data_IF_504782728801
#
_entry.id   IF_504782728801
#
_cell.length_a   1.000
_cell.length_b   1.000
_cell.length_c   1.000
_cell.angle_alpha   90.00
_cell.angle_beta   90.00
_cell.angle_gamma   90.00
#
_symmetry.space_group_name_H-M   'P 1'
#
loop_
_entity.id
_entity.type
_entity.pdbx_description
1 polymer ?
#
# COMPACT_ATOMS: atom_id res chain seq x y z
N UNK A 1 -8.50 26.92 8.49
CA UNK A 1 -8.66 27.00 10.18
C UNK A 1 -10.02 26.15 10.19
N UNK A 2 -10.86 26.03 9.15
CA UNK A 2 -12.09 25.40 9.74
C UNK A 2 -11.81 23.92 9.88
N UNK A 3 -11.00 22.72 9.08
CA UNK A 3 -10.55 21.46 9.30
C UNK A 3 -9.80 21.27 10.26
N UNK A 4 -9.28 22.03 10.80
CA UNK A 4 -8.71 21.78 12.64
C UNK A 4 -9.71 21.93 13.52
N UNK A 5 -10.38 23.07 13.28
CA UNK A 5 -11.46 23.32 14.58
C UNK A 5 -12.41 22.44 14.41
N UNK A 6 -12.69 21.77 13.45
CA UNK A 6 -13.81 20.76 13.34
C UNK A 6 -12.94 19.21 13.58
N UNK A 7 -11.84 19.04 14.12
CA UNK A 7 -11.15 17.81 13.97
C UNK A 7 -11.14 18.09 15.85
N UNK A 8 -10.18 19.19 16.21
CA UNK A 8 -10.53 19.53 17.53
C UNK A 8 -11.35 18.98 18.43
N UNK A 9 -13.00 20.14 17.62
CA UNK A 9 -14.28 19.78 18.47
C UNK A 9 -14.53 17.81 18.33
N UNK A 10 -14.51 17.57 17.04
CA UNK A 10 -14.79 16.35 17.12
C UNK A 10 -13.82 15.15 18.19
N UNK A 11 -12.86 15.59 19.14
CA UNK A 11 -11.34 14.72 19.37
C UNK A 11 -12.07 15.44 21.34
N UNK A 12 -12.82 16.45 21.51
CA UNK A 12 -13.14 16.67 22.37
C UNK A 12 -14.68 15.72 22.76
N UNK A 13 -15.82 16.10 21.71
CA UNK A 13 -16.87 15.30 22.08
C UNK A 13 -16.53 13.41 22.25
N UNK A 14 -15.82 13.12 21.15
CA UNK A 14 -15.29 12.02 21.14
C UNK A 14 -15.17 11.69 22.73
N UNK A 15 -14.02 12.06 22.80
CA UNK A 15 -13.18 11.74 24.36
C UNK A 15 -14.58 11.77 25.78
N UNK A 16 -15.66 12.72 25.26
CA UNK A 16 -16.63 12.93 26.48
C UNK A 16 -17.38 11.58 26.69
N UNK A 17 -17.83 11.18 24.84
CA UNK A 17 -18.94 10.17 25.03
C UNK A 17 -17.96 8.62 25.68
N UNK A 18 -16.78 8.73 25.72
CA UNK A 18 -16.38 7.46 26.07
C UNK A 18 -15.87 7.28 27.70
N UNK A 19 -16.35 8.35 28.49
CA UNK A 19 -15.44 8.44 29.66
C UNK A 19 -15.69 7.25 30.99
N UNK A 20 -15.11 6.61 31.62
CA UNK A 20 -15.57 5.79 32.74
C UNK A 20 -16.54 5.53 33.73
N UNK A 21 -17.29 4.74 34.18
CA UNK A 21 -18.60 5.20 35.25
C UNK A 21 -17.73 5.57 36.26
N UNK A 22 -16.26 4.83 36.52
CA UNK A 22 -15.76 5.35 37.73
C UNK A 22 -15.59 7.12 37.87
N UNK A 23 -15.40 7.49 36.98
CA UNK A 23 -15.61 9.14 37.03
C UNK A 23 -16.52 9.56 37.04
N UNK A 24 -17.52 9.09 36.30
CA UNK A 24 -18.69 9.90 36.38
C UNK A 24 -19.56 9.60 38.12
N UNK A 25 -19.46 8.54 38.80
CA UNK A 25 -19.56 7.95 40.27
C UNK A 25 -19.28 9.11 40.90
N UNK A 26 -17.85 9.62 40.79
CA UNK A 26 -17.40 10.62 41.70
C UNK A 26 -17.38 12.13 41.77
N UNK A 27 -18.14 12.57 40.54
CA UNK A 27 -19.14 13.50 40.22
C UNK A 27 -20.61 13.19 40.84
N UNK A 28 -20.94 12.47 40.77
CA UNK A 28 -22.36 11.91 41.24
C UNK A 28 -23.37 12.43 40.45
N UNK A 29 -22.65 12.02 38.86
CA UNK A 29 -23.44 11.49 37.74
C UNK A 29 -23.85 9.92 37.56
N UNK A 30 -24.72 9.85 36.86
CA UNK A 30 -25.18 8.47 36.78
C UNK A 30 -24.14 8.25 35.15
N UNK A 31 -24.36 6.75 34.59
CA UNK A 31 -23.34 5.98 34.17
C UNK A 31 -24.05 6.88 32.48
N UNK A 32 -23.24 7.62 32.19
CA UNK A 32 -23.33 7.72 30.62
C UNK A 32 -22.37 7.11 29.87
N UNK A 33 -21.38 6.17 29.93
CA UNK A 33 -20.86 5.37 28.85
C UNK A 33 -21.13 4.86 27.94
N UNK A 34 -21.52 5.20 26.58
CA UNK A 34 -22.31 5.03 25.62
C UNK A 34 -21.65 4.09 24.85
N UNK A 35 -20.63 4.17 24.62
CA UNK A 35 -19.40 3.03 23.77
C UNK A 35 -19.27 2.04 24.79
N UNK A 36 -19.63 1.90 26.08
CA UNK A 36 -19.71 0.56 26.42
C UNK A 36 -20.63 0.05 26.77
N UNK A 37 -21.98 0.46 26.75
CA UNK A 37 -23.66 0.13 26.56
C UNK A 37 -23.88 -0.23 24.87
N UNK A 38 -23.09 0.36 24.23
CA UNK A 38 -23.60 0.04 22.76
C UNK A 38 -22.04 -1.14 22.20
N UNK A 39 -21.01 -1.68 23.25
CA UNK A 39 -20.94 -2.38 22.93
C UNK A 39 -20.81 -4.00 23.41
N UNK A 40 -21.75 -3.70 24.62
CA UNK A 40 -21.61 -5.09 25.56
C UNK A 40 -22.21 -5.66 25.19
N UNK A 41 -23.53 -5.88 24.36
CA UNK A 41 -23.70 -7.18 23.84
C UNK A 41 -23.05 -7.89 22.62
N UNK A 42 -21.93 -7.13 22.10
CA UNK A 42 -21.31 -8.52 21.94
C UNK A 42 -20.01 -8.54 22.46
N UNK A 43 -19.84 -8.23 23.64
CA UNK A 43 -18.36 -8.19 24.31
C UNK A 43 -19.33 -9.56 24.89
N UNK A 44 -20.13 -9.17 25.89
CA UNK A 44 -20.81 -10.16 26.55
C UNK A 44 -20.99 -11.92 26.17
N UNK A 45 -20.72 -11.91 24.89
CA UNK A 45 -20.92 -12.90 23.58
C UNK A 45 -20.02 -13.48 23.90
N UNK A 46 -18.90 -13.00 24.40
CA UNK A 46 -17.35 -14.02 24.36
C UNK A 46 -17.38 -14.37 25.59
N UNK A 47 -16.59 -15.97 25.06
CA UNK A 47 -16.49 -17.02 26.45
C UNK A 47 -15.05 -16.63 26.74
N UNK A 48 -15.09 -16.24 28.30
CA UNK A 48 -13.68 -15.82 29.27
C UNK A 48 -14.33 -14.16 29.12
N UNK A 49 -15.31 -13.18 29.25
CA UNK A 49 -15.29 -12.05 29.36
C UNK A 49 -16.44 -12.12 30.06
N UNK A 50 -17.36 -13.14 30.55
CA UNK A 50 -18.95 -12.94 31.56
C UNK A 50 -18.01 -12.17 32.94
N UNK A 51 -16.88 -12.45 33.28
CA UNK A 51 -16.36 -12.14 34.71
C UNK A 51 -16.08 -10.74 34.32
N UNK A 52 -16.91 -9.69 34.88
CA UNK A 52 -15.92 -8.60 35.34
C UNK A 52 -15.15 -8.30 36.61
N UNK A 53 -14.17 -8.50 36.03
CA UNK A 53 -13.00 -7.94 37.15
C UNK A 53 -13.22 -6.48 37.56
N UNK A 54 -14.06 -6.58 38.81
CA UNK A 54 -14.65 -5.59 39.30
C UNK A 54 -13.42 -5.01 40.05
N UNK A 55 -12.20 -4.86 39.60
CA UNK A 55 -11.24 -3.78 40.57
C UNK A 55 -12.35 -2.61 40.92
N UNK A 56 -11.80 -2.62 42.24
CA UNK A 56 -12.55 -1.49 42.92
C UNK A 56 -12.51 -0.08 42.69
N UNK A 57 -13.46 0.55 42.39
CA UNK A 57 -13.39 1.80 41.82
C UNK A 57 -12.06 3.05 42.41
N UNK A 58 -11.76 2.71 43.38
CA UNK A 58 -10.25 3.61 43.85
C UNK A 58 -9.12 2.49 43.00
N UNK A 59 -9.34 1.52 42.56
CA UNK A 59 -7.98 1.27 41.77
C UNK A 59 -8.14 1.32 40.37
N UNK A 60 -9.44 1.43 39.42
CA UNK A 60 -9.37 2.43 38.46
C UNK A 60 -8.97 3.99 38.66
N UNK A 61 -9.48 4.55 39.28
CA UNK A 61 -9.02 5.35 39.40
C UNK A 61 -7.46 6.14 39.73
N UNK A 62 -7.01 5.21 40.69
CA UNK A 62 -6.04 5.46 40.86
C UNK A 62 -4.77 4.92 39.63
N UNK A 63 -4.96 4.20 38.96
CA UNK A 63 -4.46 3.14 37.52
C UNK A 63 -4.51 4.69 36.50
N UNK A 64 -5.99 5.70 36.36
CA UNK A 64 -5.97 6.65 35.32
C UNK A 64 -5.09 7.61 35.75
N UNK A 65 -5.11 8.07 37.35
CA UNK A 65 -3.79 8.91 38.14
C UNK A 65 -2.85 8.56 37.67
N UNK A 66 -2.06 7.52 37.48
CA UNK A 66 -0.75 7.14 37.39
C UNK A 66 -0.92 7.24 35.97
N UNK A 67 -1.44 6.99 35.04
CA UNK A 67 -1.25 6.91 33.74
C UNK A 67 -1.20 8.53 33.51
N UNK A 68 -2.13 9.46 33.80
CA UNK A 68 -2.16 11.12 33.51
C UNK A 68 -1.03 11.41 33.76
N UNK A 69 -0.30 11.11 35.36
CA UNK A 69 0.82 11.11 35.88
C UNK A 69 2.37 11.29 35.26
N UNK A 70 2.00 9.69 34.68
CA UNK A 70 3.35 9.00 33.62
C UNK A 70 3.29 10.31 32.31
N UNK A 71 2.01 10.16 31.55
CA UNK A 71 2.21 11.44 30.30
C UNK A 71 2.28 12.38 30.45
N UNK A 72 2.08 13.28 31.39
CA UNK A 72 2.33 14.37 32.11
C UNK A 72 4.06 14.83 32.01
N UNK A 73 4.53 14.04 32.98
CA UNK A 73 6.09 13.49 33.10
C UNK A 73 7.17 13.23 31.97
N UNK A 74 6.63 12.18 31.13
CA UNK A 74 7.21 12.66 29.79
C UNK A 74 7.26 13.94 29.18
N UNK A 75 5.96 14.20 28.71
CA UNK A 75 5.90 15.72 27.83
C UNK A 75 6.92 16.85 28.96
N UNK A 76 7.01 17.16 29.84
CA UNK A 76 7.64 17.88 31.20
C UNK A 76 9.42 17.45 30.75
N UNK A 77 9.66 16.28 30.56
CA UNK A 77 10.89 15.59 30.44
C UNK A 77 11.10 16.10 28.79
N UNK A 78 10.68 15.59 28.01
CA UNK A 78 10.37 16.26 26.65
C UNK A 78 10.49 17.66 26.11
N UNK A 79 9.84 17.96 26.68
CA UNK A 79 9.62 19.49 26.39
C UNK A 79 11.14 20.14 27.53
N UNK A 80 11.46 19.86 28.38
CA UNK A 80 12.48 20.81 29.64
C UNK A 80 13.99 20.19 28.38
N UNK A 81 13.57 18.79 27.69
CA UNK A 81 15.09 18.90 26.82
C UNK A 81 15.02 19.55 25.80
N UNK A 82 13.84 19.02 24.63
CA UNK A 82 13.93 20.17 23.79
C UNK A 82 14.60 21.92 24.04
N UNK A 83 13.86 22.73 25.16
CA UNK A 83 13.95 23.66 25.74
C UNK A 83 15.23 24.02 25.97
N UNK A 84 15.91 22.92 26.47
CA UNK A 84 17.21 22.70 27.34
C UNK A 84 18.71 23.20 25.82
N UNK A 85 18.41 22.15 25.36
CA UNK A 85 19.66 21.45 24.39
C UNK A 85 18.87 21.34 22.54
N UNK A 86 18.05 21.72 22.26
CA UNK A 86 17.23 21.20 21.11
C UNK A 86 17.52 19.88 20.50
N UNK A 87 17.72 20.18 19.28
CA UNK A 87 18.53 18.91 18.75
C UNK A 87 19.68 18.37 18.76
N UNK A 88 20.91 18.90 20.02
CA UNK A 88 21.94 18.47 20.47
C UNK A 88 21.34 17.24 21.81
N UNK A 89 19.85 17.38 22.09
CA UNK A 89 19.34 16.56 23.19
C UNK A 89 19.65 15.04 22.40
N UNK A 90 19.76 15.15 20.94
CA UNK A 90 18.94 13.97 20.21
C UNK A 90 20.45 13.20 19.85
N UNK A 91 21.80 13.96 19.52
CA UNK A 91 22.72 13.39 19.47
C UNK A 91 23.68 13.12 21.29
N UNK A 92 23.44 13.21 21.80
CA UNK A 92 23.84 13.19 23.38
C UNK A 92 23.18 11.51 23.52
N UNK A 93 21.59 11.24 22.99
CA UNK A 93 20.97 9.97 23.52
C UNK A 93 21.35 9.40 22.09
N UNK A 94 21.36 9.40 21.20
CA UNK A 94 22.38 8.85 20.00
C UNK A 94 23.97 7.84 20.48
N UNK A 95 24.72 8.79 20.99
CA UNK A 95 26.02 8.89 21.78
C UNK A 95 25.99 8.18 22.47
N UNK A 96 24.96 7.60 23.63
CA UNK A 96 24.54 6.49 24.98
C UNK A 96 24.11 5.71 24.41
N UNK A 97 22.92 5.35 23.50
CA UNK A 97 22.16 4.58 23.24
C UNK A 97 21.77 3.83 21.64
N UNK A 98 23.04 4.07 20.82
CA UNK A 98 23.11 3.74 19.41
C UNK A 98 22.50 3.03 18.51
N UNK A 99 22.58 2.03 19.58
CA UNK A 99 21.87 0.76 18.65
C UNK A 99 20.59 0.78 18.68
N UNK A 100 19.79 1.42 20.04
CA UNK A 100 18.69 2.05 20.46
C UNK A 100 17.90 3.26 19.47
N UNK A 101 19.15 3.83 19.16
CA UNK A 101 18.69 5.12 18.22
C UNK A 101 18.56 4.89 17.06
N UNK A 102 19.60 3.93 16.24
CA UNK A 102 19.47 3.40 14.93
C UNK A 102 18.09 2.61 15.18
N UNK A 103 17.76 1.85 15.96
CA UNK A 103 16.37 1.03 15.80
C UNK A 103 15.09 1.17 15.54
N UNK A 104 14.64 2.86 16.21
CA UNK A 104 13.66 3.56 16.41
C UNK A 104 13.66 4.66 15.11
N UNK A 105 15.21 5.06 14.41
CA UNK A 105 15.37 6.08 13.45
C UNK A 105 15.02 5.42 12.05
N UNK A 106 15.40 3.98 12.26
CA UNK A 106 14.87 3.11 11.27
C UNK A 106 13.84 2.36 11.04
N UNK A 107 12.67 3.06 11.99
CA UNK A 107 11.34 2.35 12.42
C UNK A 107 11.54 1.12 12.28
N UNK A 108 12.25 0.38 13.48
CA UNK A 108 12.23 -1.35 13.60
C UNK A 108 12.50 -2.12 12.57
N UNK A 109 13.22 -1.64 11.72
CA UNK A 109 13.78 -2.00 10.16
C UNK A 109 12.10 -2.69 9.04
N UNK A 110 11.45 -2.48 9.83
CA UNK A 110 10.20 -3.29 9.04
C UNK A 110 10.52 -2.83 7.61
N UNK A 111 10.29 -1.45 7.40
CA UNK A 111 9.78 -1.27 5.89
C UNK A 111 11.16 -1.58 5.34
N UNK A 112 12.69 -1.80 5.53
CA UNK A 112 13.57 -2.46 4.71
C UNK A 112 13.68 -3.77 4.74
N UNK A 113 13.10 -4.30 5.67
CA UNK A 113 13.15 -6.08 5.58
C UNK A 113 12.09 -6.28 4.23
N UNK A 114 10.40 -5.40 4.47
CA UNK A 114 9.47 -5.21 3.70
C UNK A 114 10.19 -4.88 1.96
N UNK A 115 10.81 -3.70 1.89
CA UNK A 115 11.28 -3.52 0.43
C UNK A 115 12.48 -4.39 -0.12
N UNK A 116 13.38 -5.59 1.27
CA UNK A 116 14.09 -6.46 0.69
C UNK A 116 13.56 -7.88 0.40
N UNK A 117 12.70 -8.20 0.96
CA UNK A 117 11.81 -9.13 1.52
C UNK A 117 10.90 -9.75 0.34
N UNK A 118 9.98 -8.81 -0.29
CA UNK A 118 8.85 -8.84 -0.88
C UNK A 118 8.99 -8.06 -2.16
N UNK A 119 9.69 -6.38 -1.85
CA UNK A 119 9.40 -5.54 -2.86
C UNK A 119 10.14 -5.86 -4.12
N UNK A 120 11.60 -5.70 -3.89
CA UNK A 120 12.65 -5.91 -5.11
C UNK A 120 12.41 -7.53 -5.59
N UNK A 121 12.18 -8.67 -4.84
CA UNK A 121 12.24 -10.27 -5.48
C UNK A 121 10.83 -9.66 -6.83
N UNK A 122 9.76 -9.25 -6.15
CA UNK A 122 8.44 -8.84 -7.24
C UNK A 122 8.74 -8.43 -8.34
N UNK A 123 9.59 -7.22 -7.71
CA UNK A 123 9.97 -5.81 -8.77
C UNK A 123 11.11 -6.48 -10.17
N UNK A 124 11.53 -7.27 -9.74
CA UNK A 124 12.40 -8.50 -10.59
C UNK A 124 11.98 -9.69 -11.07
N UNK A 125 10.88 -10.26 -10.52
CA UNK A 125 9.94 -10.80 -11.62
C UNK A 125 8.96 -10.22 -12.72
N UNK A 126 8.51 -9.37 -11.59
CA UNK A 126 8.14 -8.69 -13.18
C UNK A 126 8.79 -8.09 -14.38
N UNK A 127 10.12 -7.69 -14.00
CA UNK A 127 10.88 -6.95 -15.10
C UNK A 127 11.41 -8.20 -16.03
N UNK A 128 11.73 -9.29 -15.55
CA UNK A 128 11.57 -10.94 -16.04
C UNK A 128 10.84 -11.32 -16.98
N UNK A 129 9.45 -11.15 -16.06
CA UNK A 129 8.15 -11.23 -17.39
C UNK A 129 8.02 -10.27 -18.32
N UNK A 130 8.05 -8.81 -18.47
CA UNK A 130 7.97 -8.00 -19.19
C UNK A 130 9.15 -8.22 -20.54
N UNK A 131 10.45 -8.28 -19.83
CA UNK A 131 11.33 -8.85 -21.08
C UNK A 131 11.49 -10.37 -21.46
N UNK A 132 10.67 -10.99 -21.14
CA UNK A 132 10.87 -12.04 -22.07
C UNK A 132 9.15 -12.65 -22.40
N UNK A 133 8.30 -12.01 -22.01
CA UNK A 133 6.49 -11.84 -22.41
C UNK A 133 6.47 -10.88 -23.64
N UNK A 134 6.86 -9.64 -23.01
CA UNK A 134 6.76 -8.02 -24.26
C UNK A 134 7.44 -8.16 -24.90
N UNK A 135 8.65 -8.21 -24.65
CA UNK A 135 9.88 -7.90 -25.57
C UNK A 135 10.52 -8.69 -26.39
N UNK A 136 10.78 -10.08 -26.13
CA UNK A 136 10.89 -10.79 -26.63
C UNK A 136 10.24 -11.84 -27.58
N UNK A 137 8.97 -12.00 -26.49
CA UNK A 137 8.04 -12.99 -27.60
C UNK A 137 6.86 -12.18 -28.28
N UNK A 138 6.53 -11.40 -27.68
CA UNK A 138 5.10 -10.28 -28.34
C UNK A 138 5.83 -9.47 -29.36
N UNK A 139 7.08 -8.76 -29.16
CA UNK A 139 7.92 -7.66 -30.03
C UNK A 139 8.64 -8.44 -31.04
N UNK A 140 8.81 -9.51 -30.62
CA UNK A 140 9.80 -10.58 -31.86
C UNK A 140 8.62 -11.30 -32.60
N UNK A 141 7.31 -11.74 -32.00
CA UNK A 141 6.97 -11.77 -33.40
C UNK A 141 6.35 -11.11 -34.48
N UNK A 142 5.99 -9.87 -33.39
CA UNK A 142 5.28 -8.94 -34.62
C UNK A 142 6.24 -8.53 -35.50
N UNK A 143 7.77 -8.36 -35.11
CA UNK A 143 8.57 -7.80 -36.14
C UNK A 143 9.20 -9.03 -37.14
N UNK A 144 8.82 -10.59 -36.87
CA UNK A 144 8.78 -11.52 -37.74
C UNK A 144 7.60 -11.42 -38.66
N UNK A 145 6.72 -11.19 -38.34
CA UNK A 145 5.53 -10.77 -39.39
C UNK A 145 5.41 -9.34 -39.97
N UNK A 146 6.41 -8.62 -39.61
CA UNK A 146 6.69 -7.34 -40.38
C UNK A 146 7.40 -7.67 -41.43
N UNK A 147 8.33 -8.44 -40.99
CA UNK A 147 9.51 -8.50 -41.98
C UNK A 147 8.85 -10.16 -43.00
N UNK A 148 8.20 -10.68 -42.88
CA UNK A 148 7.46 -11.92 -43.58
C UNK A 148 6.82 -10.83 -44.81
N UNK A 149 5.54 -9.65 -44.23
CA UNK A 149 5.18 -9.11 -45.03
C UNK A 149 6.04 -8.18 -45.88
N UNK A 150 7.37 -7.51 -45.54
CA UNK A 150 7.97 -6.88 -46.48
C UNK A 150 8.17 -7.91 -47.21
N UNK A 151 8.64 -8.71 -46.88
CA UNK A 151 9.91 -9.96 -47.62
C UNK A 151 8.77 -10.25 -49.18
N UNK A 152 7.61 -10.57 -48.76
CA UNK A 152 6.34 -10.94 -49.92
C UNK A 152 6.12 -9.53 -50.47
N UNK A 153 6.07 -7.97 -50.08
CA UNK A 153 5.69 -7.40 -50.84
C UNK A 153 7.31 -6.87 -51.61
N UNK A 154 8.38 -6.90 -51.16
CA UNK A 154 9.49 -7.32 -52.48
C UNK A 154 9.59 -8.31 -53.09
N UNK A 155 9.02 -9.38 -52.92
CA UNK A 155 9.28 -10.74 -53.74
C UNK A 155 8.07 -10.23 -54.75
N UNK A 156 7.20 -9.59 -54.85
CA UNK A 156 5.39 -9.20 -55.05
C UNK A 156 6.33 -7.87 -56.46
N UNK A 157 7.55 -6.85 -56.12
CA UNK A 157 7.51 -6.27 -56.85
C UNK A 157 8.56 -6.91 -58.24
N UNK A 158 9.11 -7.48 -58.06
CA UNK A 158 9.81 -8.32 -59.08
C UNK A 158 9.06 -8.60 -60.17
N UNK A 159 7.40 -8.97 -60.21
CA UNK A 159 6.65 -9.21 -61.06
C UNK A 159 5.79 -8.06 -61.62
N UNK A 160 6.06 -7.02 -61.39
CA UNK A 160 5.78 -5.60 -61.81
C UNK A 160 6.95 -4.68 -62.24
N UNK A 161 7.30 -5.09 -63.04
CA UNK A 161 8.86 -4.98 -63.94
C UNK A 161 8.26 -3.47 -65.05
N UNK A 162 7.02 -3.30 -65.38
CA UNK A 162 6.44 -1.89 -66.49
C UNK A 162 6.80 -2.59 -67.66
N UNK A 163 7.15 -4.02 -68.05
CA UNK A 163 7.16 -4.03 -69.31
C UNK A 163 5.72 -4.95 -70.17
N UNK A 164 4.88 -4.14 -70.37
CA UNK A 164 3.72 -4.31 -71.26
C UNK A 164 4.02 -6.68 -71.55
N UNK A 165 4.82 -6.06 -72.06
CA UNK A 165 5.14 -7.66 -72.84
C UNK A 165 5.00 -8.78 -71.49
N UNK A 166 5.68 -8.67 -70.08
CA UNK A 166 5.59 -9.75 -68.87
C UNK A 166 4.37 -9.55 -68.46
N UNK A 167 3.26 -8.63 -68.59
CA UNK A 167 1.98 -8.91 -68.16
C UNK A 167 1.09 -9.39 -69.12
N UNK A 168 1.48 -9.67 -70.56
CA UNK A 168 0.83 -10.23 -70.98
C UNK A 168 0.29 -11.70 -71.12
N UNK A 169 2.02 -11.91 -70.69
CA UNK A 169 2.49 -13.42 -70.55
C UNK A 169 1.79 -13.86 -69.35
N UNK A 170 1.62 -13.21 -67.93
CA UNK A 170 1.29 -13.81 -66.94
C UNK A 170 -0.39 -13.80 -66.96
N UNK A 171 -0.85 -12.80 -67.88
CA UNK A 171 -2.52 -13.34 -68.29
C UNK A 171 -2.79 -14.24 -68.91
N UNK A 172 -1.94 -14.92 -70.10
CA UNK A 172 -2.45 -15.66 -71.18
C UNK A 172 -1.93 -17.47 -69.89
N UNK A 173 -0.98 -17.18 -69.03
CA UNK A 173 -0.63 -18.22 -68.42
C UNK A 173 -1.98 -17.99 -67.34
N UNK A 174 -2.14 -17.23 -66.53
CA UNK A 174 -3.56 -17.40 -65.72
C UNK A 174 -4.98 -17.95 -66.42
N UNK A 175 -5.30 -17.29 -67.51
CA UNK A 175 -5.87 -17.68 -68.38
C UNK A 175 -6.01 -19.26 -68.41
N UNK A 176 -4.66 -20.20 -68.86
CA UNK A 176 -4.62 -21.60 -69.26
C UNK A 176 -4.88 -22.18 -67.45
N UNK A 177 -4.19 -22.21 -66.60
CA UNK A 177 -4.68 -22.68 -65.48
C UNK A 177 -5.86 -22.34 -64.46
N UNK A 178 -6.85 -21.39 -65.10
CA UNK A 178 -8.04 -21.02 -65.04
C UNK A 178 -9.04 -22.44 -65.37
N UNK A 179 -8.62 -22.23 -66.57
CA UNK A 179 -9.26 -23.47 -67.67
C UNK A 179 -9.36 -25.01 -67.28
N UNK A 180 -7.53 -24.89 -67.12
CA UNK A 180 -7.05 -25.81 -66.34
C UNK A 180 -7.91 -26.84 -64.99
N UNK A 181 -8.22 -25.64 -64.26
CA UNK A 181 -8.79 -25.79 -62.97
C UNK A 181 -10.63 -26.31 -62.87
N UNK A 182 -10.56 -25.80 -64.17
CA UNK A 182 -12.56 -25.87 -64.21
C UNK A 182 -12.66 -26.89 -65.30
N UNK A 183 -11.57 -27.24 -65.97
CA UNK A 183 -12.26 -28.57 -67.01
C UNK A 183 -11.92 -29.68 -65.98
N UNK A 184 -10.52 -30.04 -64.52
CA UNK A 184 -10.26 -31.11 -63.85
C UNK A 184 -10.62 -30.93 -62.92
#
# INVERSE_FOLDING_TARGET
TLPLVVLASGAVVAGWIGIPKGVWETFGAADHNWIHHFLSPVIAVLPGHASEHGLSHATELALMAVSVLVALAGIAIARAQWKRRGLAADEAFAARAAGLHRLLENKYWVDEIYDRLVVRPLAAIARGCWKIVDTLIIDGALHVGAFVTELAGDLGRFTTTGNVRNYALYFFAGVLVLFWWMIF
#
